data_IF_483007270627
#
_entry.id   IF_483007270627
#
_cell.length_a   1.000
_cell.length_b   1.000
_cell.length_c   1.000
_cell.angle_alpha   90.00
_cell.angle_beta   90.00
_cell.angle_gamma   90.00
#
_symmetry.space_group_name_H-M   'P 1'
#
loop_
_entity.id
_entity.type
_entity.pdbx_description
1 polymer ?
#
# COMPACT_ATOMS: atom_id res chain seq x y z
N UNK A 1 -13.51 -6.08 -16.56
CA UNK A 1 -14.31 -6.42 -15.00
C UNK A 1 -14.81 -7.42 -15.29
N UNK A 2 -15.00 -8.62 -14.54
CA UNK A 2 -15.63 -9.96 -14.80
C UNK A 2 -17.01 -9.51 -14.27
N UNK A 3 -18.08 -10.03 -15.33
CA UNK A 3 -19.92 -9.80 -14.62
C UNK A 3 -20.09 -9.87 -13.53
N UNK A 4 -19.21 -10.76 -12.56
CA UNK A 4 -19.23 -10.94 -10.84
C UNK A 4 -18.50 -9.84 -9.92
N UNK A 5 -17.92 -8.46 -11.06
CA UNK A 5 -17.08 -7.41 -10.38
C UNK A 5 -15.50 -7.96 -9.92
N UNK A 6 -14.95 -8.97 -10.24
CA UNK A 6 -13.48 -9.22 -9.91
C UNK A 6 -13.07 -8.71 -11.18
N UNK A 7 -11.50 -8.70 -10.73
CA UNK A 7 -10.27 -8.06 -11.56
C UNK A 7 -9.74 -9.46 -11.85
N UNK A 8 -9.49 -9.94 -13.33
CA UNK A 8 -8.68 -10.94 -13.96
C UNK A 8 -7.09 -10.39 -14.60
N UNK A 9 -5.99 -10.60 -14.18
CA UNK A 9 -4.95 -10.46 -14.28
C UNK A 9 -3.84 -11.35 -15.20
N UNK A 10 -3.72 -10.82 -16.21
CA UNK A 10 -3.14 -12.13 -16.91
C UNK A 10 -1.57 -11.89 -17.35
N UNK A 11 -0.88 -12.84 -17.14
CA UNK A 11 0.73 -13.09 -16.88
C UNK A 11 1.53 -12.97 -18.19
N UNK A 12 2.81 -12.72 -19.16
CA UNK A 12 3.02 -13.35 -19.66
C UNK A 12 3.96 -14.20 -19.55
N UNK A 13 4.35 -14.32 -18.09
CA UNK A 13 5.07 -15.58 -17.52
C UNK A 13 4.57 -16.20 -16.06
N UNK A 14 4.52 -17.75 -16.27
CA UNK A 14 3.68 -18.57 -15.02
C UNK A 14 4.25 -18.57 -13.56
N UNK A 15 5.54 -18.62 -13.64
CA UNK A 15 6.55 -18.14 -12.78
C UNK A 15 6.20 -16.67 -12.27
N UNK A 16 5.96 -15.63 -12.63
CA UNK A 16 5.66 -14.34 -12.15
C UNK A 16 4.20 -14.85 -11.69
N UNK A 17 3.09 -15.35 -12.18
CA UNK A 17 2.16 -15.44 -11.74
C UNK A 17 1.77 -16.10 -10.57
N UNK A 18 2.68 -17.24 -10.61
CA UNK A 18 2.57 -17.85 -9.48
C UNK A 18 3.35 -17.69 -8.04
N UNK A 19 4.44 -16.49 -8.01
CA UNK A 19 4.78 -15.65 -7.33
C UNK A 19 3.94 -14.59 -6.68
N UNK A 20 3.26 -14.02 -7.61
CA UNK A 20 2.13 -13.08 -7.28
C UNK A 20 1.08 -13.93 -6.22
N UNK A 21 0.75 -14.38 -6.88
CA UNK A 21 -0.26 -15.40 -5.86
C UNK A 21 0.26 -16.20 -4.84
N UNK A 22 1.32 -16.52 -4.73
CA UNK A 22 2.05 -16.60 -3.26
C UNK A 22 2.48 -15.79 -1.90
N UNK A 23 2.38 -14.29 -2.78
CA UNK A 23 2.50 -13.02 -2.31
C UNK A 23 1.26 -12.62 -1.63
N UNK A 24 0.34 -12.46 -2.31
CA UNK A 24 -1.36 -12.38 -1.92
C UNK A 24 -2.20 -13.67 -0.99
N UNK A 25 -1.62 -14.58 -1.30
CA UNK A 25 -1.77 -15.91 0.05
C UNK A 25 -1.13 -15.60 0.95
N UNK A 26 0.13 -15.04 1.10
CA UNK A 26 0.86 -14.64 2.31
C UNK A 26 -0.18 -13.73 2.85
N UNK A 27 -0.95 -12.65 2.65
CA UNK A 27 -1.21 -11.59 3.22
C UNK A 27 -2.59 -11.36 3.16
N UNK A 28 -3.23 -12.84 2.80
CA UNK A 28 -4.98 -13.30 2.56
C UNK A 28 -5.65 -12.33 3.86
N UNK A 29 -5.25 -12.52 5.00
CA UNK A 29 -5.77 -11.96 6.07
C UNK A 29 -5.72 -10.53 6.51
N UNK A 30 -4.91 -10.00 5.61
CA UNK A 30 -4.78 -8.19 5.67
C UNK A 30 -5.93 -7.20 4.92
N UNK A 31 -6.48 -6.53 5.55
CA UNK A 31 -7.86 -6.09 4.91
C UNK A 31 -7.25 -5.25 3.56
N UNK A 32 -5.55 -4.83 3.68
CA UNK A 32 -4.65 -4.06 2.78
C UNK A 32 -4.78 -4.53 1.43
N UNK A 33 -4.90 -5.78 1.15
CA UNK A 33 -4.43 -6.22 0.00
C UNK A 33 -5.76 -6.85 -0.73
N UNK A 34 -6.11 -7.25 -1.94
CA UNK A 34 -6.43 -7.46 -2.56
C UNK A 34 -6.84 -9.24 -2.89
N UNK A 35 -7.99 -9.92 -2.25
CA UNK A 35 -8.32 -11.74 -1.95
C UNK A 35 -8.20 -12.22 -3.26
N UNK A 36 -7.59 -13.14 -3.27
CA UNK A 36 -7.61 -14.36 -4.77
C UNK A 36 -9.10 -15.35 -4.31
N UNK A 37 -9.49 -14.81 -5.56
CA UNK A 37 -10.71 -15.66 -5.70
C UNK A 37 -10.17 -16.80 -6.69
N UNK A 38 -9.33 -16.89 -7.78
CA UNK A 38 -8.73 -18.54 -8.41
C UNK A 38 -7.86 -17.98 -9.02
N UNK A 39 -6.98 -19.30 -9.06
CA UNK A 39 -5.62 -19.17 -9.74
C UNK A 39 -5.26 -20.18 -10.46
N UNK A 40 -5.04 -19.85 -11.71
CA UNK A 40 -5.10 -21.61 -12.77
C UNK A 40 -3.93 -20.82 -13.99
N UNK A 41 -2.70 -21.27 -13.90
CA UNK A 41 -2.00 -20.86 -15.03
C UNK A 41 -1.34 -19.75 -14.88
N UNK A 42 -1.59 -18.86 -16.12
CA UNK A 42 -1.14 -17.41 -16.54
C UNK A 42 -1.84 -16.58 -15.96
N UNK A 43 -3.06 -17.08 -14.92
CA UNK A 43 -4.17 -15.93 -14.22
C UNK A 43 -4.64 -15.85 -13.15
N UNK A 44 -4.82 -15.00 -12.25
CA UNK A 44 -5.26 -14.39 -11.04
C UNK A 44 -6.07 -13.70 -11.36
N UNK A 45 -7.69 -14.39 -10.56
CA UNK A 45 -8.85 -13.99 -10.27
C UNK A 45 -9.05 -13.18 -9.04
N UNK A 46 -9.49 -12.28 -8.49
CA UNK A 46 -8.92 -11.01 -7.58
C UNK A 46 -10.06 -10.40 -7.59
N UNK A 47 -10.36 -9.91 -6.46
CA UNK A 47 -10.78 -8.76 -5.58
C UNK A 47 -10.65 -7.29 -6.86
N UNK A 48 -11.59 -6.29 -7.05
CA UNK A 48 -11.36 -5.57 -7.91
C UNK A 48 -11.01 -4.23 -6.60
N UNK A 49 -9.92 -3.71 -7.43
CA UNK A 49 -9.55 -2.37 -6.06
C UNK A 49 -9.74 -0.98 -7.33
N UNK A 50 -10.71 -0.79 -6.50
CA UNK A 50 -11.44 0.58 -6.99
C UNK A 50 -10.42 1.94 -6.47
N UNK A 51 -11.04 3.48 -5.67
CA UNK A 51 -10.67 4.29 -5.39
C UNK A 51 -9.47 4.89 -6.12
N UNK A 52 -9.34 5.95 -5.84
CA UNK A 52 -8.12 6.71 -6.40
C UNK A 52 -6.71 6.94 -6.23
N UNK A 53 -5.69 6.56 -6.74
CA UNK A 53 -4.65 7.05 -6.36
C UNK A 53 -4.25 7.74 -5.30
N UNK A 54 -3.40 7.85 -4.05
CA UNK A 54 -3.11 8.40 -3.20
C UNK A 54 -2.27 10.15 -3.64
N UNK A 55 -1.81 9.93 -4.28
CA UNK A 55 -1.44 11.24 -4.71
C UNK A 55 -2.72 12.57 -5.20
N UNK A 56 -3.01 11.65 -6.23
CA UNK A 56 -4.56 12.20 -7.10
C UNK A 56 -5.30 12.67 -5.90
N UNK A 57 -5.70 11.80 -4.91
CA UNK A 57 -6.92 12.12 -3.97
C UNK A 57 -6.49 12.84 -2.87
N UNK A 58 -5.44 13.05 -2.63
CA UNK A 58 -4.63 13.83 -1.83
C UNK A 58 -4.94 15.59 -2.55
N UNK A 59 -4.27 15.17 -3.58
CA UNK A 59 -4.29 16.92 -4.49
C UNK A 59 -5.77 17.09 -4.64
N UNK A 60 -6.90 16.28 -4.62
CA UNK A 60 -7.97 16.98 -5.07
C UNK A 60 -8.95 16.84 -3.56
N UNK A 61 -8.78 16.30 -2.57
CA UNK A 61 -9.41 16.03 -1.00
C UNK A 61 -8.21 17.05 0.55
N UNK A 62 -7.19 17.27 0.08
CA UNK A 62 -6.52 17.45 0.94
C UNK A 62 -6.00 15.48 1.61
N UNK A 63 -4.93 15.88 2.69
CA UNK A 63 -4.58 15.10 3.88
C UNK A 63 -5.70 14.86 4.75
N UNK A 64 -6.33 14.39 5.13
CA UNK A 64 -7.40 13.94 6.57
C UNK A 64 -6.08 13.38 7.62
N UNK A 65 -6.80 13.35 8.68
CA UNK A 65 -6.33 12.74 9.82
C UNK A 65 -6.44 11.22 10.02
N UNK A 66 -7.56 10.90 9.24
CA UNK A 66 -8.07 9.52 8.79
C UNK A 66 -7.27 8.95 7.93
N UNK A 67 -7.20 9.56 7.04
CA UNK A 67 -6.30 8.56 6.11
C UNK A 67 -4.53 8.67 5.94
N UNK A 68 -4.18 9.77 7.20
CA UNK A 68 -2.91 9.76 7.75
C UNK A 68 -2.73 8.93 8.52
N UNK A 69 -3.64 8.55 9.61
CA UNK A 69 -3.47 7.50 10.08
C UNK A 69 -3.76 5.80 9.58
N UNK A 70 -4.39 5.98 8.79
CA UNK A 70 -4.74 4.73 7.97
C UNK A 70 -3.19 4.02 6.78
N UNK A 71 -2.58 5.71 6.70
CA UNK A 71 -1.23 5.44 5.88
C UNK A 71 -0.46 4.73 6.98
N UNK A 72 -0.15 5.18 8.32
CA UNK A 72 0.25 4.66 9.42
C UNK A 72 0.79 3.42 9.20
N UNK A 73 -1.12 2.63 9.88
CA UNK A 73 -1.37 1.49 10.10
C UNK A 73 -1.06 0.74 8.92
N UNK A 74 -1.30 1.04 7.35
CA UNK A 74 -0.56 0.03 6.42
C UNK A 74 1.24 -0.41 6.54
N UNK A 75 2.04 0.75 6.86
CA UNK A 75 2.97 0.09 7.38
C UNK A 75 3.25 -0.27 8.32
N UNK A 76 2.40 -0.79 9.25
CA UNK A 76 2.73 -1.19 10.62
C UNK A 76 2.35 -3.05 9.89
N UNK A 77 1.21 -2.66 9.11
CA UNK A 77 0.71 -4.21 8.77
C UNK A 77 1.94 -4.61 7.95
N UNK A 78 2.81 -4.34 7.02
CA UNK A 78 3.90 -4.80 6.60
C UNK A 78 4.74 -5.37 7.30
N UNK A 79 5.14 -4.37 8.65
CA UNK A 79 5.61 -5.16 9.82
C UNK A 79 5.34 -6.53 10.51
N UNK A 80 4.15 -6.37 10.80
CA UNK A 80 3.54 -7.35 11.05
C UNK A 80 3.45 -8.70 10.65
N UNK A 81 2.82 -8.16 9.18
CA UNK A 81 3.24 -9.40 7.98
C UNK A 81 4.99 -9.93 7.81
N UNK A 82 5.95 -9.33 8.10
CA UNK A 82 7.10 -10.02 8.40
C UNK A 82 7.25 -9.14 6.85
N UNK A 83 7.57 -8.07 6.01
CA UNK A 83 7.88 -7.37 5.01
C UNK A 83 9.09 -7.01 5.02
N UNK A 84 10.12 -7.06 4.68
CA UNK A 84 11.70 -6.55 4.45
C UNK A 84 11.80 -5.18 4.06
N UNK A 85 10.76 -4.83 2.86
CA UNK A 85 10.81 -3.47 2.15
C UNK A 85 9.38 -2.81 2.94
N UNK A 86 9.32 -1.98 3.34
CA UNK A 86 8.19 -1.12 4.14
C UNK A 86 7.75 0.07 2.99
N UNK A 87 8.77 0.57 2.04
CA UNK A 87 8.68 1.25 0.76
C UNK A 87 8.38 1.13 -0.25
N UNK A 88 6.88 1.05 -0.29
CA UNK A 88 5.39 0.81 -1.08
C UNK A 88 5.71 2.28 -2.12
N UNK A 89 5.66 2.32 -3.33
CA UNK A 89 5.43 3.30 -4.17
C UNK A 89 3.97 3.59 -4.41
N UNK A 90 3.39 5.29 -4.16
CA UNK A 90 2.08 5.97 -4.19
C UNK A 90 1.69 4.75 -4.92
N UNK A 91 2.13 4.84 -6.08
CA UNK A 91 1.56 4.22 -7.25
C UNK A 91 0.41 2.92 -7.37
N UNK A 92 0.81 2.18 -6.01
CA UNK A 92 0.45 1.15 -5.62
C UNK A 92 -0.83 1.10 -4.39
N UNK A 93 -1.12 2.65 -4.20
CA UNK A 93 -2.04 2.92 -3.32
C UNK A 93 -3.14 3.75 -3.54
N UNK A 94 -3.96 3.08 -3.56
CA UNK A 94 -5.52 2.92 -3.79
C UNK A 94 -6.65 3.65 -2.40
N UNK A 95 -6.97 4.76 -2.37
CA UNK A 95 -7.63 5.37 -1.54
C UNK A 95 -8.86 5.09 -1.85
N UNK A 96 -9.71 4.34 -0.67
CA UNK A 96 -11.41 4.48 -1.11
C UNK A 96 -12.33 5.88 -1.01
N UNK A 97 -13.59 5.72 -0.86
CA UNK A 97 -14.30 6.84 -0.59
C UNK A 97 -14.22 6.99 0.94
N UNK A 98 -14.37 6.12 1.27
CA UNK A 98 -14.59 5.63 2.68
C UNK A 98 -12.52 6.30 3.92
N UNK A 99 -11.72 6.22 3.26
CA UNK A 99 -10.21 6.41 3.03
C UNK A 99 -9.41 5.49 3.31
N UNK A 100 -10.24 4.13 3.40
CA UNK A 100 -9.52 2.95 3.70
C UNK A 100 -8.73 2.77 2.51
N UNK A 101 -7.38 2.09 2.67
CA UNK A 101 -6.53 1.91 1.88
C UNK A 101 -6.39 0.57 1.43
N UNK A 102 -6.18 0.42 0.09
CA UNK A 102 -6.31 -0.88 -0.54
C UNK A 102 -4.76 -0.75 -1.42
N UNK A 103 -3.79 -1.78 -1.61
CA UNK A 103 -2.53 -1.86 -1.83
C UNK A 103 -2.38 -3.24 -3.46
N UNK A 104 -2.15 -2.90 -4.17
CA UNK A 104 -2.46 -4.17 -5.46
C UNK A 104 -0.80 -4.40 -6.04
N UNK A 105 0.09 -4.71 -5.41
CA UNK A 105 1.18 -4.47 -5.91
C UNK A 105 2.21 -5.45 -4.87
N UNK A 106 2.42 -5.80 -3.70
CA UNK A 106 3.57 -5.75 -2.88
C UNK A 106 4.51 -6.44 -3.46
N UNK A 107 5.19 -6.75 -4.73
CA UNK A 107 5.96 -7.32 -5.73
C UNK A 107 7.63 -7.32 -4.72
N UNK A 108 8.43 -8.22 -4.65
CA UNK A 108 10.03 -7.36 -3.71
C UNK A 108 10.19 -7.32 -2.54
N UNK A 109 8.30 -6.80 -1.43
CA UNK A 109 8.79 -6.83 -0.61
C UNK A 109 9.52 -7.57 0.65
N UNK A 110 9.83 -8.90 -0.16
CA UNK A 110 10.94 -9.78 0.89
C UNK A 110 12.14 -10.21 0.70
N UNK A 111 12.68 -9.19 -0.22
CA UNK A 111 14.41 -9.43 -0.59
C UNK A 111 15.20 -8.78 -0.43
N UNK A 112 14.84 -6.91 -0.40
CA UNK A 112 15.63 -6.09 0.20
C UNK A 112 14.97 -5.61 1.48
N UNK A 113 15.66 -5.18 2.58
CA UNK A 113 15.36 -4.29 3.59
C UNK A 113 15.34 -3.28 3.54
N UNK A 114 13.96 -2.25 3.53
CA UNK A 114 14.01 -1.26 3.47
C UNK A 114 13.17 -0.42 4.44
N UNK A 115 13.72 0.27 5.75
CA UNK A 115 12.58 0.42 7.24
C UNK A 115 11.75 1.66 7.09
N UNK A 116 12.01 2.52 6.37
CA UNK A 116 11.79 3.40 5.69
C UNK A 116 10.78 3.87 4.78
N UNK A 117 9.25 4.57 4.96
CA UNK A 117 8.82 4.11 3.79
C UNK A 117 8.60 5.61 3.18
N UNK A 118 9.54 5.17 2.51
CA UNK A 118 10.06 6.46 1.35
C UNK A 118 8.42 7.02 0.29
N UNK A 119 8.58 6.06 -0.14
CA UNK A 119 7.47 6.12 -1.07
C UNK A 119 5.91 6.59 -0.57
N UNK A 120 5.62 6.66 0.78
CA UNK A 120 4.51 7.31 1.15
C UNK A 120 4.61 8.74 1.25
N UNK A 121 6.18 9.08 2.07
CA UNK A 121 6.50 10.29 2.76
C UNK A 121 6.52 10.98 1.32
N UNK A 122 7.54 10.95 -0.07
CA UNK A 122 7.30 11.70 -1.24
C UNK A 122 5.95 11.71 -1.56
N UNK A 123 5.55 10.88 -1.32
CA UNK A 123 4.13 11.13 -2.43
C UNK A 123 3.21 12.58 -1.18
N UNK A 124 3.28 12.33 -0.14
CA UNK A 124 2.36 13.30 0.79
C UNK A 124 3.49 14.75 0.79
N UNK A 125 4.67 14.41 0.33
CA UNK A 125 5.45 15.66 0.12
C UNK A 125 5.43 16.67 -1.04
N UNK A 126 5.11 15.91 -1.91
CA UNK A 126 4.97 16.12 -3.43
C UNK A 126 3.16 16.81 -3.49
N UNK A 127 2.72 16.45 -2.36
CA UNK A 127 1.12 17.41 -2.19
C UNK A 127 1.30 18.49 -1.43
N UNK A 128 2.57 18.98 -0.69
CA UNK A 128 2.19 19.99 0.20
C UNK A 128 2.01 19.54 1.80
N UNK A 129 1.53 18.45 1.55
CA UNK A 129 0.92 17.76 3.10
C UNK A 129 2.12 17.22 4.22
N UNK A 130 2.80 17.51 3.95
CA UNK A 130 3.91 16.43 5.06
C UNK A 130 4.01 17.07 6.42
N UNK A 131 4.01 18.58 6.17
CA UNK A 131 4.01 18.77 7.81
C UNK A 131 2.97 18.40 8.77
N UNK A 132 1.75 18.09 7.93
CA UNK A 132 0.23 17.27 8.38
C UNK A 132 0.49 16.22 8.76
N UNK A 133 1.11 15.49 7.65
CA UNK A 133 1.34 14.02 8.20
C UNK A 133 2.35 14.04 9.32
N UNK A 134 3.12 14.78 9.36
CA UNK A 134 4.34 14.67 10.49
C UNK A 134 3.66 14.68 11.96
N UNK A 135 2.95 15.82 12.03
CA UNK A 135 2.29 16.59 13.28
C UNK A 135 1.80 15.34 13.77
N UNK A 136 0.76 14.33 12.88
CA UNK A 136 -0.18 13.54 12.96
C UNK A 136 1.06 11.91 13.45
N UNK A 137 1.96 11.80 12.65
CA UNK A 137 2.41 10.74 13.25
C UNK A 137 3.27 10.46 14.46
N UNK A 138 3.99 11.95 14.73
CA UNK A 138 4.57 12.67 16.04
C UNK A 138 3.42 12.31 17.14
N UNK A 139 2.22 12.62 16.90
CA UNK A 139 0.76 12.55 18.03
C UNK A 139 0.85 11.01 18.32
N UNK A 140 0.28 10.31 17.52
CA UNK A 140 -0.13 8.96 17.15
C UNK A 140 1.00 7.79 17.50
N UNK A 141 2.29 7.96 17.00
CA UNK A 141 3.29 7.38 17.01
C UNK A 141 4.41 7.92 16.99
N UNK A 142 4.74 8.14 18.20
CA UNK A 142 6.31 9.29 17.90
C UNK A 142 7.57 8.05 18.01
N UNK A 143 7.29 7.24 18.30
CA UNK A 143 8.41 5.66 17.80
C UNK A 143 8.35 5.86 16.72
N UNK A 144 7.87 5.91 15.68
CA UNK A 144 7.76 5.57 13.91
C UNK A 144 7.97 7.28 13.12
N UNK A 145 8.04 8.23 14.17
CA UNK A 145 8.33 9.86 13.67
C UNK A 145 9.90 9.78 13.96
N UNK A 146 10.40 9.13 15.13
CA UNK A 146 11.79 9.14 15.54
C UNK A 146 12.78 8.32 14.23
N UNK A 147 12.17 6.87 14.11
CA UNK A 147 12.34 6.30 13.05
C UNK A 147 12.36 6.49 11.72
N UNK A 148 11.66 7.14 11.74
CA UNK A 148 11.47 8.06 9.94
C UNK A 148 12.49 9.23 9.54
N UNK A 149 12.99 9.66 10.53
CA UNK A 149 13.05 11.42 10.88
C UNK A 149 14.56 11.13 9.91
N UNK A 150 14.83 10.32 9.37
CA UNK A 150 16.41 10.31 7.98
C UNK A 150 15.76 10.69 6.84
N UNK A 151 14.31 10.25 6.70
CA UNK A 151 13.30 10.23 5.42
C UNK A 151 12.47 11.52 5.61
N UNK A 152 12.10 12.01 6.41
CA UNK A 152 11.23 13.21 6.51
C UNK A 152 12.39 14.56 6.31
N UNK A 153 13.22 14.79 6.90
CA UNK A 153 14.16 15.45 6.89
C UNK A 153 14.90 15.51 5.45
N UNK A 154 14.82 15.28 3.94
CA UNK A 154 15.55 14.92 2.98
C UNK A 154 14.75 15.52 1.60
#
# INVERSE_FOLDING_TARGET
>A
MTPDGYALKIFNNEKKCKKEYHILKSVEKSNFFPKVIKYSGRCILREYVGGMKIKKYIEKNGLSEKLSLNLINLIEEFKKLGFKRLDMRGEHIFVQEDESIKVIDPRKSFTKEVLIPHGIIKVVDKTGELDKFVKILVIYRPDLAISWQNGINR
#
